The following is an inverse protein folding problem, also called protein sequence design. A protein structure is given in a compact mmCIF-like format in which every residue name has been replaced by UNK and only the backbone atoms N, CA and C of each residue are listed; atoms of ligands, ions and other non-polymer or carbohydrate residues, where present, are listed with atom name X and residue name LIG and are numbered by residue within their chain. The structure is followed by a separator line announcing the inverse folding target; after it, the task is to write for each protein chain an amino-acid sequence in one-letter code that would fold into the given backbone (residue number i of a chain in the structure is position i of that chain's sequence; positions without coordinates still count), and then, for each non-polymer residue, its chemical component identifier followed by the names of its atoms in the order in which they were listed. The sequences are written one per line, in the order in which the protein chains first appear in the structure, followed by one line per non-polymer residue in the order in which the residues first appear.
data_IF_863051209423
#
_entry.id   IF_863051209423
#
_cell.length_a   1.000
_cell.length_b   1.000
_cell.length_c   1.000
_cell.angle_alpha   90.00
_cell.angle_beta   90.00
_cell.angle_gamma   90.00
#
_symmetry.space_group_name_H-M   'P 1'
#
loop_
_entity.id
_entity.type
_entity.pdbx_description
1 polymer ?
#
# COMPACT_ATOMS: atom_id res chain seq x y z
N UNK A 1 -5.62 14.85 11.77
CA UNK A 1 -5.55 13.06 11.34
C UNK A 1 -6.64 12.90 10.10
N UNK A 2 -5.67 12.09 9.29
CA UNK A 2 -6.47 11.66 7.90
C UNK A 2 -7.12 10.23 8.19
N UNK A 3 -6.82 9.22 8.85
CA UNK A 3 -7.92 8.47 9.23
C UNK A 3 -8.96 8.74 9.56
N UNK A 4 -10.09 8.31 8.41
CA UNK A 4 -11.34 8.56 9.26
C UNK A 4 -12.50 7.66 10.38
N UNK A 5 -11.50 6.85 11.20
CA UNK A 5 -11.59 5.88 11.97
C UNK A 5 -10.70 6.12 12.94
N UNK A 6 -9.85 7.57 13.08
CA UNK A 6 -9.49 7.38 14.48
C UNK A 6 -8.36 6.50 14.42
N UNK A 7 -7.93 5.59 13.40
CA UNK A 7 -6.73 4.42 14.42
C UNK A 7 -5.68 4.77 14.16
N UNK A 8 -5.15 5.90 13.74
CA UNK A 8 -3.87 6.36 13.79
C UNK A 8 -3.70 7.57 14.51
N UNK A 9 -2.68 8.19 15.14
CA UNK A 9 -2.23 9.32 15.86
C UNK A 9 -1.04 10.07 15.37
N UNK A 10 -0.07 11.05 14.81
CA UNK A 10 1.25 11.53 14.42
C UNK A 10 1.49 12.12 15.71
N UNK A 11 0.75 13.11 16.35
CA UNK A 11 1.06 14.06 17.06
C UNK A 11 1.56 15.20 16.25
N UNK A 12 2.46 16.28 17.45
CA UNK A 12 3.47 17.53 16.56
C UNK A 12 4.35 17.08 17.01
N UNK A 13 5.49 17.66 16.42
CA UNK A 13 5.15 17.68 14.75
C UNK A 13 4.78 16.75 13.75
N UNK A 14 4.75 16.67 12.66
CA UNK A 14 3.76 15.69 11.83
C UNK A 14 5.47 14.74 11.22
N UNK A 15 6.39 14.64 11.86
CA UNK A 15 7.57 14.19 11.52
C UNK A 15 8.10 13.18 12.88
N UNK A 16 6.77 13.01 13.66
CA UNK A 16 6.77 12.01 14.82
C UNK A 16 6.30 10.17 14.13
N UNK A 17 6.65 9.21 14.92
CA UNK A 17 6.04 8.34 14.68
C UNK A 17 4.57 8.16 14.72
N UNK A 18 4.23 7.95 13.04
CA UNK A 18 2.73 7.28 13.69
C UNK A 18 2.47 6.32 14.69
N UNK A 19 1.92 6.19 15.25
CA UNK A 19 1.19 5.06 16.31
C UNK A 19 -0.56 4.96 16.14
N UNK A 20 -0.71 3.80 16.21
CA UNK A 20 -1.97 2.47 15.86
C UNK A 20 -2.45 3.26 17.69
N UNK A 21 -3.63 3.78 17.78
CA UNK A 21 -4.37 3.72 18.64
C UNK A 21 -5.24 3.05 19.66
N UNK A 22 -5.95 2.43 18.60
CA UNK A 22 -6.39 0.83 19.02
C UNK A 22 -6.55 -0.38 18.38
N UNK A 23 -5.77 -1.10 18.76
CA UNK A 23 -5.31 -2.28 18.35
C UNK A 23 -6.38 -3.40 18.32
N UNK A 24 -7.49 -3.24 18.78
CA UNK A 24 -8.66 -3.63 18.72
C UNK A 24 -9.89 -2.81 16.97
N UNK A 25 -9.26 -1.44 17.16
CA UNK A 25 -10.18 -1.17 15.73
C UNK A 25 -10.22 -1.35 14.39
N UNK A 26 -10.53 -1.94 13.95
CA UNK A 26 -10.86 -2.41 12.53
C UNK A 26 -10.59 -1.53 11.40
N UNK A 27 -9.27 -1.87 11.02
CA UNK A 27 -8.91 -0.80 9.40
C UNK A 27 -9.96 -1.47 8.14
N UNK A 28 -10.32 -0.50 7.71
CA UNK A 28 -11.13 -1.21 6.65
C UNK A 28 -10.84 -0.60 5.22
N UNK A 29 -9.08 -0.18 5.04
CA UNK A 29 -8.34 -0.75 3.65
C UNK A 29 -8.54 1.01 3.15
N UNK A 30 -9.21 2.29 3.48
CA UNK A 30 -9.80 3.01 2.81
C UNK A 30 -8.85 4.32 1.88
N UNK A 31 -7.14 3.76 2.16
CA UNK A 31 -5.95 4.72 1.69
C UNK A 31 -6.17 5.80 1.89
N UNK A 32 -6.79 6.62 2.74
CA UNK A 32 -6.97 7.99 3.17
C UNK A 32 -5.42 8.27 3.52
N UNK A 33 -5.31 7.36 4.45
CA UNK A 33 -3.88 7.58 5.35
C UNK A 33 -2.75 7.19 4.16
N UNK A 34 -2.72 6.71 3.24
CA UNK A 34 -1.86 6.82 2.00
C UNK A 34 -1.67 8.26 1.15
N UNK A 35 -2.51 8.41 0.76
CA UNK A 35 -2.67 9.29 -0.24
C UNK A 35 -1.92 10.79 0.39
N UNK A 36 -2.75 10.75 1.44
CA UNK A 36 -2.21 12.09 2.77
C UNK A 36 -0.68 12.54 3.00
N UNK A 37 0.05 11.01 2.93
CA UNK A 37 0.98 11.23 3.09
C UNK A 37 2.65 11.61 3.11
N UNK A 38 2.95 13.05 3.51
CA UNK A 38 3.73 13.75 2.59
C UNK A 38 4.60 12.93 2.43
N UNK A 39 5.14 12.46 3.08
CA UNK A 39 6.65 11.43 3.07
C UNK A 39 6.26 9.99 2.27
N UNK A 40 5.72 9.45 1.86
CA UNK A 40 4.41 8.36 0.68
C UNK A 40 5.51 7.12 1.72
N UNK A 41 5.34 6.97 3.29
CA UNK A 41 5.65 5.93 4.03
C UNK A 41 4.68 4.93 4.24
N UNK A 42 3.36 5.43 4.46
CA UNK A 42 2.01 4.36 4.31
C UNK A 42 1.70 3.31 3.49
N UNK A 43 1.85 2.07 3.64
CA UNK A 43 0.59 1.27 2.94
C UNK A 43 0.18 0.92 3.66
N UNK A 44 -1.11 -0.44 2.91
CA UNK A 44 -1.86 -1.06 3.68
C UNK A 44 -1.27 -2.08 3.15
N UNK A 45 -1.25 -3.28 4.28
CA UNK A 45 -1.15 -4.42 3.83
C UNK A 45 -2.57 -5.28 4.70
N UNK A 46 -3.33 -5.95 3.33
CA UNK A 46 -4.35 -6.85 3.73
C UNK A 46 -4.39 -8.10 3.64
N UNK A 47 -4.12 -9.08 5.02
CA UNK A 47 -4.45 -10.83 5.01
C UNK A 47 -5.40 -10.68 4.72
N UNK A 48 -6.46 -10.48 4.89
CA UNK A 48 -8.13 -10.55 4.91
C UNK A 48 -8.25 -10.85 3.11
N UNK A 49 -7.56 -10.58 2.62
CA UNK A 49 -8.36 -10.37 1.34
C UNK A 49 -8.29 -11.92 0.74
N UNK A 50 -7.90 -13.19 1.22
CA UNK A 50 -8.70 -14.23 0.60
C UNK A 50 -7.83 -15.22 1.47
N UNK A 51 -7.90 -16.50 1.12
CA UNK A 51 -7.30 -17.57 2.07
C UNK A 51 -5.73 -17.57 2.12
N UNK A 52 -5.43 -17.77 0.80
CA UNK A 52 -3.91 -17.82 0.43
C UNK A 52 -2.99 -16.58 0.02
N UNK A 53 -3.89 -15.53 -0.23
CA UNK A 53 -3.08 -14.09 -1.10
C UNK A 53 -3.82 -13.36 0.06
N UNK A 54 -2.71 -12.04 -0.08
CA UNK A 54 -2.90 -11.16 0.66
C UNK A 54 -2.54 -9.95 -0.65
N UNK A 55 -3.40 -8.83 0.11
CA UNK A 55 -3.29 -7.22 -1.10
C UNK A 55 -2.59 -6.50 -0.48
N UNK A 56 -1.75 -5.50 -0.98
CA UNK A 56 -0.86 -4.32 -0.50
C UNK A 56 -1.43 -3.27 -1.10
N UNK A 57 -1.50 -2.22 -0.94
CA UNK A 57 -2.21 -0.88 -1.44
C UNK A 57 -0.70 -0.17 -0.63
N UNK A 58 -0.30 0.98 -2.22
CA UNK A 58 1.20 1.43 -1.65
C UNK A 58 0.90 2.65 -2.90
N UNK A 59 1.44 3.87 -2.02
CA UNK A 59 1.80 4.83 -2.87
C UNK A 59 3.05 4.93 -4.55
N UNK A 60 1.85 5.49 -5.12
CA UNK A 60 3.07 5.20 -6.88
C UNK A 60 3.04 6.25 -7.33
N UNK A 61 4.00 6.97 -7.42
CA UNK A 61 4.52 7.71 -8.38
C UNK A 61 5.35 7.97 -9.67
N UNK A 62 5.69 6.66 -10.00
CA UNK A 62 6.40 6.04 -11.46
C UNK A 62 5.68 6.28 -12.60
N UNK A 63 6.34 6.62 -14.02
CA UNK A 63 5.30 6.53 -15.32
C UNK A 63 6.14 5.64 -15.85
N UNK A 64 5.46 4.78 -16.81
CA UNK A 64 3.92 4.76 -17.01
C UNK A 64 3.25 4.02 -15.39
N UNK A 65 2.29 4.40 -15.42
CA UNK A 65 1.34 3.57 -14.41
C UNK A 65 1.20 2.65 -14.84
N UNK A 66 1.30 1.41 -13.93
CA UNK A 66 0.74 0.18 -14.68
C UNK A 66 -0.69 0.02 -15.47
N UNK A 67 -1.11 -1.76 -15.66
CA UNK A 67 -2.64 -1.76 -15.81
C UNK A 67 -3.10 -3.35 -14.93
N UNK A 68 -4.59 -2.70 -14.65
CA UNK A 68 -5.47 -3.79 -13.89
C UNK A 68 -4.18 -5.21 -14.54
N UNK A 69 -4.83 -6.33 -13.87
CA UNK A 69 -4.04 -7.81 -13.93
C UNK A 69 -2.55 -8.01 -14.41
N UNK A 70 -1.85 -6.67 -14.57
CA UNK A 70 -0.39 -6.68 -14.98
C UNK A 70 0.05 -7.46 -13.93
N UNK A 71 0.82 -8.56 -15.00
CA UNK A 71 1.91 -9.26 -13.79
C UNK A 71 2.60 -8.75 -13.40
N UNK A 72 3.30 -8.78 -12.30
CA UNK A 72 4.46 -8.19 -11.34
C UNK A 72 5.43 -9.40 -10.60
N UNK A 73 6.45 -8.74 -10.16
CA UNK A 73 7.54 -9.06 -8.94
C UNK A 73 7.29 -8.37 -7.66
N UNK A 74 7.09 -8.98 -6.59
CA UNK A 74 6.73 -8.62 -5.71
C UNK A 74 8.85 -8.62 -4.97
N UNK A 75 9.19 -7.09 -4.41
CA UNK A 75 10.17 -7.13 -3.78
C UNK A 75 9.82 -6.74 -2.60
N UNK A 76 11.19 -6.75 -1.93
CA UNK A 76 11.11 -6.59 -0.34
C UNK A 76 12.08 -5.58 -0.37
N UNK A 77 12.45 -5.15 0.82
CA UNK A 77 12.85 -3.42 1.06
C UNK A 77 14.59 -3.81 0.42
N UNK A 78 15.30 -5.05 -0.01
CA UNK A 78 16.63 -5.09 -0.50
C UNK A 78 16.05 -4.69 -1.77
N UNK A 79 15.23 -5.08 -2.21
CA UNK A 79 14.52 -4.74 -3.77
C UNK A 79 15.01 -5.84 -4.29
N UNK A 80 15.33 -6.80 -3.37
CA UNK A 80 15.66 -8.40 -4.39
C UNK A 80 14.06 -8.86 -4.33
N UNK A 81 13.67 -9.54 -5.30
CA UNK A 81 12.31 -10.54 -5.68
C UNK A 81 11.91 -11.08 -4.90
N UNK A 82 11.20 -11.34 -4.32
CA UNK A 82 10.24 -12.61 -3.47
C UNK A 82 9.36 -13.31 -3.89
N UNK A 83 8.43 -12.55 -4.36
CA UNK A 83 7.25 -13.37 -5.18
C UNK A 83 7.21 -12.89 -6.29
N UNK A 84 5.99 -13.41 -7.26
CA UNK A 84 5.25 -13.30 -8.10
C UNK A 84 3.55 -12.75 -7.95
N UNK A 85 3.25 -11.97 -8.61
CA UNK A 85 2.11 -11.41 -8.13
C UNK A 85 1.02 -10.38 -9.39
N UNK A 86 0.12 -9.97 -9.21
CA UNK A 86 -0.30 -8.86 -10.34
C UNK A 86 -0.99 -7.86 -9.72
N UNK A 87 -1.35 -6.43 -10.73
CA UNK A 87 -1.94 -5.22 -9.96
C UNK A 87 -3.41 -5.60 -9.78
N UNK A 88 -3.86 -5.59 -8.71
CA UNK A 88 -5.63 -5.57 -8.79
C UNK A 88 -6.26 -4.41 -9.08
N UNK A 89 -5.62 -2.92 -8.50
CA UNK A 89 -6.55 -1.88 -8.57
C UNK A 89 -5.29 -0.71 -8.79
N UNK A 90 -5.91 -0.05 -9.51
CA UNK A 90 -5.22 1.20 -9.62
C UNK A 90 -6.21 3.01 -8.96
N UNK A 91 -5.94 3.47 -8.05
CA UNK A 91 -6.65 4.92 -7.72
C UNK A 91 -6.29 5.71 -7.96
N UNK A 92 -6.52 6.36 -9.13
CA UNK A 92 -6.35 7.85 -9.18
C UNK A 92 -7.59 8.69 -8.87
N UNK A 93 -6.95 9.67 -8.35
CA UNK A 93 -7.91 10.89 -7.83
C UNK A 93 -7.43 12.16 -8.10
N UNK A 94 -8.01 13.54 -8.69
CA UNK A 94 -7.39 14.43 -8.67
C UNK A 94 -7.84 15.51 -7.02
N UNK A 95 -8.32 14.89 -6.65
CA UNK A 95 -8.60 15.15 -4.85
C UNK A 95 -7.79 14.24 -3.92
N UNK A 96 -6.98 13.08 -4.91
CA UNK A 96 -5.46 12.76 -3.76
C UNK A 96 -4.36 13.21 -4.00
N UNK A 97 -4.33 14.85 -4.13
CA UNK A 97 -3.21 15.06 -3.91
C UNK A 97 -1.77 14.81 -5.36
N UNK A 98 -2.27 14.22 -6.10
CA UNK A 98 -1.55 14.01 -7.65
C UNK A 98 -1.11 12.57 -7.23
N UNK A 99 -0.81 11.72 -5.95
CA UNK A 99 -0.20 10.54 -5.47
C UNK A 99 -1.34 9.53 -5.76
N UNK A 100 -0.99 8.34 -6.82
CA UNK A 100 -1.77 7.20 -6.76
C UNK A 100 -1.67 6.44 -6.24
N UNK A 101 -3.00 5.59 -6.18
CA UNK A 101 -2.66 4.54 -5.14
C UNK A 101 -2.58 2.94 -6.12
N UNK A 102 -1.39 2.36 -6.05
CA UNK A 102 -1.50 0.95 -6.90
C UNK A 102 -1.84 -0.14 -5.56
N UNK A 103 -2.90 -0.56 -5.94
CA UNK A 103 -2.70 -1.87 -4.95
C UNK A 103 -2.34 -3.59 -5.73
N UNK A 104 -1.57 -4.43 -5.59
CA UNK A 104 -1.21 -5.26 -5.53
C UNK A 104 -1.26 -6.79 -4.76
N UNK A 105 -1.72 -7.86 -5.28
CA UNK A 105 -2.00 -9.33 -4.82
C UNK A 105 -0.64 -10.14 -4.84
N UNK A 106 -0.59 -10.68 -4.42
CA UNK A 106 0.59 -11.96 -3.82
C UNK A 106 -0.27 -12.88 -2.94
N UNK A 107 0.66 -14.11 -2.75
CA UNK A 107 0.84 -15.02 -1.51
C UNK A 107 1.12 -14.70 -0.47
N UNK A 108 0.14 -14.80 0.09
CA UNK A 108 0.17 -14.42 1.71
C UNK A 108 0.98 -14.60 2.33
N UNK A 109 2.14 -15.48 2.61
CA UNK A 109 3.31 -15.49 3.36
C UNK A 109 4.38 -14.77 3.10
N UNK A 110 3.93 -13.69 2.28
CA UNK A 110 5.06 -12.76 1.37
C UNK A 110 5.05 -11.66 2.09
N UNK A 111 3.49 -11.29 2.78
CA UNK A 111 2.81 -10.14 2.98
C UNK A 111 3.64 -9.05 3.78
N UNK A 112 4.21 -9.35 4.77
CA UNK A 112 5.47 -9.25 5.71
C UNK A 112 6.39 -8.86 5.21
N UNK A 113 6.67 -9.03 4.00
CA UNK A 113 8.01 -9.16 3.56
C UNK A 113 8.51 -8.20 2.05
N UNK A 114 6.90 -8.02 1.19
CA UNK A 114 6.91 -7.56 -0.06
C UNK A 114 6.68 -5.89 0.31
N UNK A 115 7.48 -5.20 -0.35
CA UNK A 115 7.39 -3.20 0.34
C UNK A 115 7.51 -2.68 -1.26
N UNK A 116 7.76 -3.36 -2.21
CA UNK A 116 7.64 -2.56 -3.85
C UNK A 116 7.33 -3.90 -4.67
N UNK A 117 7.23 -3.45 -6.12
CA UNK A 117 6.99 -4.43 -6.79
C UNK A 117 8.18 -3.71 -8.10
N UNK A 118 8.39 -4.94 -8.66
CA UNK A 118 9.23 -5.09 -10.15
C UNK A 118 8.09 -4.87 -11.74
N UNK A 119 8.15 -3.99 -12.52
CA UNK A 119 7.15 -4.34 -13.80
C UNK A 119 8.16 -5.56 -14.73
N UNK A 120 6.93 -6.39 -15.32
CA UNK A 120 8.05 -6.95 -16.29
C UNK A 120 7.86 -6.28 -17.26
N UNK A 121 8.88 -5.28 -17.73
CA UNK A 121 8.70 -4.73 -18.75
C UNK A 121 7.89 -5.12 -20.15
N UNK A 122 6.98 -4.43 -20.41
CA UNK A 122 6.52 -4.85 -22.07
C UNK A 122 8.00 -4.98 -23.11
#
# INVERSE_FOLDING_TARGET
TACNRDLIIVGKPITNLPRLVDPDGVCGGCAKCIVICPGLAVFVVDKTFSENEASIAMPYELLPLPEEGEKIQGVGRAGNVVCDGYVQRIMRSKNLDHTNVVTIVIPKEFADEVRHFKRRVQ
#
